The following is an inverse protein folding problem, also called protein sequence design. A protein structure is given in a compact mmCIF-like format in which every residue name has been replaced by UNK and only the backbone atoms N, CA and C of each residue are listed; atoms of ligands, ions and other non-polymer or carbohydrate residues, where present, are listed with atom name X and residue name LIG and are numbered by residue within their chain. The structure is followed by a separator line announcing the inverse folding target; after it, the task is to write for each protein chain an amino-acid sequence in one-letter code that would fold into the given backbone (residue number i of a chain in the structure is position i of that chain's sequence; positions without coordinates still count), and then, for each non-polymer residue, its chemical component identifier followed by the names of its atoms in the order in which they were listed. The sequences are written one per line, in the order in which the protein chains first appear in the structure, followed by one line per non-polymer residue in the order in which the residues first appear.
data_IF_766919327618
#
_entry.id   IF_766919327618
#
_cell.length_a   1.000
_cell.length_b   1.000
_cell.length_c   1.000
_cell.angle_alpha   90.00
_cell.angle_beta   90.00
_cell.angle_gamma   90.00
#
_symmetry.space_group_name_H-M   'P 1'
#
loop_
_entity.id
_entity.type
_entity.pdbx_description
1 polymer ?
#
# COMPACT_ATOMS: atom_id res chain seq x y z
N UNK A 1 -5.43 9.34 11.49
CA UNK A 1 -4.44 8.75 10.63
C UNK A 1 -5.12 8.78 9.17
N UNK A 2 -5.94 7.97 9.22
CA UNK A 2 -6.76 7.71 7.81
C UNK A 2 -7.39 8.86 6.96
N UNK A 3 -7.44 10.02 8.00
CA UNK A 3 -7.78 11.45 7.13
C UNK A 3 -6.98 12.16 6.71
N UNK A 4 -5.77 12.46 7.50
CA UNK A 4 -4.52 12.45 6.39
C UNK A 4 -4.25 12.01 5.24
N UNK A 5 -4.35 10.67 5.42
CA UNK A 5 -3.75 9.37 4.01
C UNK A 5 -4.64 9.82 2.70
N UNK A 6 -6.06 9.52 3.74
CA UNK A 6 -7.04 9.94 2.14
C UNK A 6 -7.00 11.57 2.04
N UNK A 7 -6.02 12.27 2.80
CA UNK A 7 -5.99 13.64 1.88
C UNK A 7 -4.91 13.46 0.75
N UNK A 8 -4.15 12.61 1.34
CA UNK A 8 -3.18 13.02 0.35
C UNK A 8 -3.11 11.42 -1.03
N UNK A 9 -3.98 10.81 -0.39
CA UNK A 9 -4.32 10.05 -2.12
C UNK A 9 -5.17 10.68 -2.68
N UNK A 10 -5.98 11.48 -2.00
CA UNK A 10 -6.92 12.15 -2.60
C UNK A 10 -6.31 13.22 -3.67
N UNK A 11 -5.30 14.31 -3.14
CA UNK A 11 -4.72 14.87 -3.76
C UNK A 11 -3.30 14.33 -5.06
N UNK A 12 -3.42 12.68 -4.70
CA UNK A 12 -2.49 12.26 -5.86
C UNK A 12 -2.97 11.55 -6.83
N UNK A 13 -4.25 11.11 -6.47
CA UNK A 13 -5.85 10.68 -7.47
C UNK A 13 -6.04 12.01 -8.15
N UNK A 14 -6.36 13.26 -7.61
CA UNK A 14 -6.56 14.46 -8.51
C UNK A 14 -5.37 15.27 -9.23
N UNK A 15 -4.20 15.02 -8.89
CA UNK A 15 -3.20 15.21 -10.13
C UNK A 15 -2.96 13.97 -10.92
N UNK A 16 -2.90 12.47 -10.20
CA UNK A 16 -2.61 11.88 -11.62
C UNK A 16 -3.91 11.91 -12.22
N UNK A 17 -5.29 12.56 -12.29
CA UNK A 17 -6.48 12.48 -13.21
C UNK A 17 -5.89 14.04 -14.25
N UNK A 18 -5.01 14.74 -13.62
CA UNK A 18 -4.78 16.06 -14.60
C UNK A 18 -3.50 15.57 -15.22
N UNK A 19 -2.70 14.65 -14.79
CA UNK A 19 -1.78 13.55 -15.82
C UNK A 19 -2.03 12.83 -17.14
N UNK A 20 -2.93 12.08 -16.62
CA UNK A 20 -3.99 11.74 -17.56
C UNK A 20 -4.43 12.29 -18.94
N UNK A 21 -5.28 13.00 -18.32
CA UNK A 21 -6.12 14.12 -19.41
C UNK A 21 -5.00 14.90 -19.92
N UNK A 22 -3.74 15.07 -19.90
CA UNK A 22 -2.25 15.86 -20.48
C UNK A 22 -1.88 14.46 -21.73
N UNK A 23 -1.38 13.49 -21.02
CA UNK A 23 -0.90 12.03 -21.87
C UNK A 23 -1.87 12.65 -23.26
N UNK A 24 -3.11 12.45 -22.71
CA UNK A 24 -3.58 11.83 -24.63
C UNK A 24 -3.88 13.14 -25.36
N UNK A 25 -3.33 14.12 -25.21
CA UNK A 25 -2.53 15.46 -25.88
C UNK A 25 -1.26 15.36 -26.67
N UNK A 26 -0.58 14.73 -25.59
CA UNK A 26 0.68 14.03 -26.12
C UNK A 26 0.70 13.26 -27.17
N UNK A 27 0.12 12.05 -27.40
CA UNK A 27 -0.15 11.31 -27.86
C UNK A 27 -1.26 11.90 -29.03
N UNK A 28 -1.71 12.90 -29.13
CA UNK A 28 -2.08 13.44 -30.22
C UNK A 28 -0.95 14.14 -30.94
N UNK A 29 -0.24 14.84 -30.25
CA UNK A 29 0.98 15.50 -30.81
C UNK A 29 2.05 14.24 -31.58
N UNK A 30 2.20 13.01 -31.04
CA UNK A 30 3.19 12.37 -31.42
C UNK A 30 2.74 11.75 -32.94
N UNK A 31 1.31 11.29 -32.64
CA UNK A 31 0.26 11.00 -33.85
C UNK A 31 0.64 11.60 -34.68
N UNK A 32 -0.02 12.52 -34.94
CA UNK A 32 0.12 13.78 -35.70
C UNK A 32 1.48 13.90 -36.93
N UNK A 33 2.70 14.31 -35.54
CA UNK A 33 3.65 14.79 -35.69
C UNK A 33 4.32 13.31 -36.53
N UNK A 34 4.23 11.92 -36.37
CA UNK A 34 4.64 10.73 -37.03
C UNK A 34 3.76 10.90 -38.12
N UNK A 35 2.43 10.71 -38.59
CA UNK A 35 1.84 10.76 -39.97
C UNK A 35 2.15 11.93 -40.88
N UNK A 36 2.45 12.99 -40.22
CA UNK A 36 3.53 14.32 -40.99
C UNK A 36 4.28 13.84 -41.47
N UNK A 37 5.54 13.31 -40.83
CA UNK A 37 6.71 12.89 -41.48
C UNK A 37 6.38 11.28 -42.03
N UNK A 38 5.54 10.39 -41.80
CA UNK A 38 5.15 9.35 -43.08
C UNK A 38 4.39 9.75 -43.97
N UNK A 39 3.65 10.94 -44.32
CA UNK A 39 3.13 11.77 -45.58
C UNK A 39 4.33 12.24 -46.27
N UNK A 40 5.42 12.69 -45.59
CA UNK A 40 6.26 13.24 -46.30
C UNK A 40 7.47 12.36 -46.71
N UNK A 41 7.75 11.31 -46.28
CA UNK A 41 8.48 10.09 -46.70
C UNK A 41 7.76 9.50 -48.11
N UNK A 42 6.65 9.29 -47.69
CA UNK A 42 5.50 8.53 -48.71
C UNK A 42 6.14 9.52 -50.18
N UNK A 43 5.58 10.92 -49.70
CA UNK A 43 5.50 11.53 -51.19
C UNK A 43 6.67 11.43 -51.81
N UNK A 44 7.69 11.79 -51.45
CA UNK A 44 9.26 11.24 -51.51
C UNK A 44 9.48 10.11 -52.28
N UNK A 45 9.01 9.13 -51.72
CA UNK A 45 9.21 7.25 -52.49
C UNK A 45 8.43 7.06 -53.37
N UNK A 46 7.01 7.86 -53.66
CA UNK A 46 5.93 7.08 -54.80
C UNK A 46 6.35 7.36 -56.17
N UNK A 47 7.23 8.47 -56.18
CA UNK A 47 7.66 8.87 -57.96
C UNK A 47 8.81 7.65 -57.98
N UNK A 48 9.92 7.14 -56.78
CA UNK A 48 10.62 5.81 -57.26
C UNK A 48 9.61 4.67 -57.06
N UNK A 49 8.97 4.37 -57.01
CA UNK A 49 7.86 3.14 -56.96
C UNK A 49 6.88 3.23 -58.17
N UNK A 50 6.36 4.41 -58.55
CA UNK A 50 5.39 4.37 -60.00
C UNK A 50 6.00 4.80 -60.60
N UNK A 51 7.31 5.32 -61.12
CA UNK A 51 7.65 5.75 -62.61
C UNK A 51 9.08 4.52 -63.24
N UNK A 52 9.24 3.61 -62.26
CA UNK A 52 10.22 2.42 -62.96
C UNK A 52 11.23 2.25 -63.37
N UNK A 53 11.88 3.74 -62.65
CA UNK A 53 13.43 4.17 -63.65
C UNK A 53 14.10 3.36 -62.15
N UNK A 54 15.33 2.57 -62.72
CA UNK A 54 15.75 1.88 -61.89
C UNK A 54 17.30 2.84 -61.11
N UNK A 55 16.90 4.57 -61.32
CA UNK A 55 18.04 5.35 -60.64
C UNK A 55 17.12 6.52 -60.41
N UNK A 56 16.56 7.22 -59.65
CA UNK A 56 15.80 8.21 -59.30
C UNK A 56 16.68 8.97 -58.15
N UNK A 57 17.56 9.72 -58.73
CA UNK A 57 18.57 11.08 -57.93
C UNK A 57 17.52 12.05 -57.42
N UNK A 58 16.54 12.28 -56.64
CA UNK A 58 15.85 13.04 -55.65
C UNK A 58 16.91 14.04 -54.95
N UNK A 59 17.10 15.23 -56.06
CA UNK A 59 17.78 16.19 -54.97
C UNK A 59 16.58 17.16 -54.65
N UNK A 60 16.50 16.34 -52.99
CA UNK A 60 15.59 17.29 -52.04
C UNK A 60 16.41 19.08 -51.09
N UNK A 61 15.82 19.71 -52.22
CA UNK A 61 16.07 20.85 -51.39
C UNK A 61 15.35 21.44 -50.51
N UNK A 62 15.81 21.30 -49.22
CA UNK A 62 15.21 21.21 -48.01
C UNK A 62 15.26 22.62 -47.12
N UNK A 63 14.64 23.67 -47.48
CA UNK A 63 14.52 24.76 -46.68
C UNK A 63 15.17 25.24 -45.05
N UNK A 64 16.06 25.63 -45.31
CA UNK A 64 16.63 26.02 -44.01
C UNK A 64 16.06 26.30 -42.84
N UNK A 65 15.09 27.23 -43.02
CA UNK A 65 13.91 27.35 -42.23
C UNK A 65 12.89 26.59 -41.48
N UNK A 66 12.89 25.09 -42.58
CA UNK A 66 12.35 24.20 -42.12
C UNK A 66 12.94 23.14 -41.04
N UNK A 67 14.56 23.01 -41.26
CA UNK A 67 15.36 22.03 -41.02
C UNK A 67 15.66 22.98 -39.01
N UNK A 68 15.54 24.48 -39.01
CA UNK A 68 15.59 24.90 -37.51
C UNK A 68 14.14 24.66 -36.77
N UNK A 69 12.94 24.91 -37.58
CA UNK A 69 12.01 24.39 -37.13
C UNK A 69 11.48 23.28 -36.83
N UNK A 70 12.04 22.06 -37.11
CA UNK A 70 12.11 21.09 -36.23
C UNK A 70 12.88 20.64 -35.49
N UNK A 71 14.18 20.95 -35.54
CA UNK A 71 14.82 21.17 -34.92
C UNK A 71 14.61 21.89 -33.26
N UNK A 72 14.08 22.85 -33.21
CA UNK A 72 13.67 23.27 -32.34
C UNK A 72 12.39 23.20 -31.74
N UNK A 73 11.38 22.40 -32.58
CA UNK A 73 9.87 21.80 -31.71
C UNK A 73 10.60 20.15 -31.38
N UNK A 74 11.58 19.58 -31.91
CA UNK A 74 12.78 18.07 -31.07
C UNK A 74 13.19 18.76 -29.64
N UNK A 75 13.77 19.85 -29.87
CA UNK A 75 13.87 20.13 -28.06
C UNK A 75 13.44 20.23 -27.73
N UNK A 76 11.84 21.39 -27.58
CA UNK A 76 11.08 21.76 -26.57
C UNK A 76 10.53 20.46 -26.14
N UNK A 77 10.10 19.65 -27.27
CA UNK A 77 9.44 18.08 -27.22
C UNK A 77 10.66 17.40 -26.17
N UNK A 78 11.53 17.36 -26.11
CA UNK A 78 12.24 16.47 -25.23
C UNK A 78 12.41 17.71 -23.60
N UNK A 79 12.56 18.68 -24.21
CA UNK A 79 12.72 19.60 -22.78
C UNK A 79 11.65 19.26 -21.94
N UNK A 80 10.19 19.19 -22.81
CA UNK A 80 8.69 19.09 -21.66
C UNK A 80 9.04 17.21 -21.41
N UNK A 81 9.79 16.43 -21.66
CA UNK A 81 9.26 15.26 -21.66
C UNK A 81 10.45 14.94 -20.43
N UNK A 82 11.24 15.39 -20.34
CA UNK A 82 12.31 15.59 -19.08
C UNK A 82 11.97 16.34 -18.16
N UNK A 83 11.06 17.13 -18.45
CA UNK A 83 10.81 18.10 -17.00
C UNK A 83 9.40 17.43 -16.34
N UNK A 84 8.51 16.73 -17.26
CA UNK A 84 7.24 15.30 -16.91
C UNK A 84 7.84 14.50 -16.29
N UNK A 85 9.30 13.85 -16.48
CA UNK A 85 9.87 12.86 -16.16
C UNK A 85 10.76 13.26 -14.59
N UNK A 86 10.60 13.87 -14.33
CA UNK A 86 11.54 14.65 -13.10
C UNK A 86 10.09 15.13 -12.21
N UNK A 87 9.30 15.57 -12.77
CA UNK A 87 7.66 15.48 -11.72
C UNK A 87 7.11 14.48 -11.30
N UNK A 88 7.26 13.03 -11.99
CA UNK A 88 6.89 12.02 -11.68
C UNK A 88 7.59 11.66 -10.59
N UNK A 89 9.02 11.28 -10.92
CA UNK A 89 9.81 11.01 -9.83
C UNK A 89 9.86 11.67 -8.81
N UNK A 90 9.72 12.71 -8.09
CA UNK A 90 9.40 13.77 -6.86
C UNK A 90 8.02 13.04 -6.57
N UNK A 91 6.83 12.91 -7.36
CA UNK A 91 5.67 12.30 -6.57
C UNK A 91 5.97 10.86 -5.89
N UNK A 92 6.94 10.33 -6.88
CA UNK A 92 7.04 9.07 -6.39
C UNK A 92 7.89 8.85 -4.90
N UNK A 93 9.22 9.89 -5.27
CA UNK A 93 9.82 9.82 -3.71
C UNK A 93 8.96 10.31 -2.44
N UNK A 94 7.93 11.42 -2.59
CA UNK A 94 7.19 12.09 -1.88
C UNK A 94 6.91 11.02 -1.30
N UNK A 95 5.80 9.97 -2.07
CA UNK A 95 4.86 8.58 -1.53
C UNK A 95 5.77 7.86 -1.05
N UNK A 96 6.78 7.69 -1.32
CA UNK A 96 7.91 6.67 -0.20
C UNK A 96 8.05 6.95 0.85
N UNK A 97 8.59 7.79 0.84
CA UNK A 97 8.76 8.99 2.43
C UNK A 97 7.81 8.79 2.96
N UNK A 98 6.86 9.47 2.94
CA UNK A 98 5.69 9.34 3.80
C UNK A 98 5.29 8.22 4.03
N UNK A 99 5.29 7.00 3.37
CA UNK A 99 4.94 5.49 3.65
C UNK A 99 5.75 4.74 4.51
N UNK A 100 7.23 5.29 4.41
CA UNK A 100 7.73 4.58 5.16
C UNK A 100 7.60 5.47 6.76
N UNK A 101 7.43 6.75 6.83
CA UNK A 101 7.63 7.65 7.68
C UNK A 101 6.63 6.82 8.73
N UNK A 102 5.41 6.87 8.22
CA UNK A 102 4.29 6.20 8.44
C UNK A 102 4.06 4.67 9.13
N UNK A 103 4.89 4.12 8.61
CA UNK A 103 5.61 2.65 8.80
C UNK A 103 5.83 2.63 10.27
N UNK A 104 7.72 3.31 10.09
CA UNK A 104 8.19 3.57 11.07
C UNK A 104 7.38 4.30 12.32
N UNK A 105 6.52 5.21 12.04
CA UNK A 105 6.33 6.05 13.69
C UNK A 105 4.78 4.55 14.13
N UNK A 106 4.46 3.81 13.49
CA UNK A 106 3.56 2.90 13.64
C UNK A 106 4.39 1.41 14.59
N UNK A 107 5.60 0.85 14.06
CA UNK A 107 6.42 0.31 14.71
C UNK A 107 7.22 0.98 16.05
N UNK A 108 7.37 2.33 16.14
CA UNK A 108 7.54 3.11 17.35
C UNK A 108 6.75 3.55 18.21
N UNK A 109 5.48 3.51 17.70
CA UNK A 109 4.42 3.54 18.68
C UNK A 109 4.46 2.13 19.77
N UNK A 110 4.40 2.37 21.15
CA UNK A 110 4.15 1.70 21.83
C UNK A 110 2.55 1.28 21.91
N UNK A 111 1.87 1.76 22.04
CA UNK A 111 0.32 1.44 21.94
C UNK A 111 -0.20 1.60 20.57
N UNK A 112 -1.05 0.54 20.49
CA UNK A 112 -2.10 0.53 19.37
C UNK A 112 -3.51 1.66 19.56
N UNK A 113 -3.33 2.72 18.77
CA UNK A 113 -4.41 4.03 18.59
C UNK A 113 -5.79 3.42 18.59
N UNK A 114 -6.14 2.11 18.40
CA UNK A 114 -7.75 1.86 18.49
C UNK A 114 -7.55 1.93 19.77
N UNK A 115 -6.99 1.14 20.48
CA UNK A 115 -7.16 0.49 21.66
C UNK A 115 -6.30 1.11 23.03
N UNK A 116 -5.57 1.62 22.85
CA UNK A 116 -4.62 2.41 23.61
C UNK A 116 -4.00 1.28 24.52
N UNK A 117 -4.25 0.31 24.44
CA UNK A 117 -3.46 -0.69 24.85
C UNK A 117 -1.87 -0.90 24.42
N UNK A 118 -0.78 -1.59 25.13
CA UNK A 118 0.67 -1.79 24.19
C UNK A 118 0.36 -2.89 23.12
N UNK A 119 0.63 -2.73 22.24
CA UNK A 119 0.65 -3.38 20.62
C UNK A 119 1.48 -4.77 21.08
N UNK A 120 1.62 -5.55 20.33
CA UNK A 120 2.64 -6.51 20.08
C UNK A 120 4.15 -6.51 20.28
N UNK A 121 4.72 -5.53 19.57
CA UNK A 121 5.65 -4.99 19.95
C UNK A 121 6.36 -4.66 20.85
N UNK A 122 5.80 -3.98 21.96
CA UNK A 122 5.96 -3.34 23.36
C UNK A 122 5.41 -4.49 24.22
N UNK A 123 4.88 -5.63 23.72
CA UNK A 123 5.00 -6.94 24.36
C UNK A 123 6.05 -7.79 24.61
N UNK A 124 6.72 -8.10 23.20
CA UNK A 124 8.14 -8.61 23.38
C UNK A 124 9.52 -8.08 23.76
N UNK A 125 9.24 -6.43 24.22
CA UNK A 125 10.03 -5.73 24.78
C UNK A 125 9.76 -6.28 26.51
N UNK A 126 8.58 -6.17 26.72
CA UNK A 126 8.08 -6.05 27.98
C UNK A 126 8.69 -7.45 28.39
N UNK A 127 8.26 -8.48 27.78
CA UNK A 127 8.29 -9.63 28.35
C UNK A 127 9.92 -10.11 28.58
N UNK A 128 10.77 -9.94 28.02
CA UNK A 128 12.15 -10.18 28.21
C UNK A 128 12.88 -9.45 29.24
N UNK A 129 12.73 -8.30 30.14
CA UNK A 129 12.55 -7.94 31.14
C UNK A 129 11.79 -8.53 32.13
N UNK A 130 10.84 -8.86 31.90
CA UNK A 130 10.01 -10.07 32.95
C UNK A 130 10.34 -11.06 32.97
N UNK A 131 10.85 -11.68 31.97
CA UNK A 131 11.27 -13.16 32.23
C UNK A 131 12.67 -13.19 32.67
N UNK A 132 13.50 -11.90 32.52
CA UNK A 132 15.14 -11.62 33.26
C UNK A 132 15.18 -11.55 34.79
N UNK A 133 14.02 -10.58 34.98
CA UNK A 133 13.78 -10.29 36.51
C UNK A 133 12.98 -12.22 37.12
N UNK A 134 12.04 -12.60 36.59
CA UNK A 134 11.47 -13.64 37.08
C UNK A 134 12.80 -15.14 37.08
N UNK A 135 13.42 -14.80 36.55
CA UNK A 135 15.58 -16.11 36.30
C UNK A 135 15.94 -15.60 37.48
N UNK A 136 15.97 -14.34 37.58
CA UNK A 136 16.96 -13.60 38.63
C UNK A 136 16.39 -13.79 40.05
N UNK A 137 15.12 -13.63 40.34
CA UNK A 137 14.44 -13.78 41.56
C UNK A 137 13.95 -14.97 42.15
N UNK A 138 13.72 -16.05 40.53
CA UNK A 138 13.31 -17.39 41.38
C UNK A 138 11.50 -16.86 41.09
N UNK A 139 10.92 -15.98 41.28
CA UNK A 139 9.04 -15.37 40.96
C UNK A 139 8.81 -16.50 39.97
N UNK A 140 7.58 -16.83 40.27
CA UNK A 140 6.99 -17.37 38.69
C UNK A 140 6.94 -16.14 38.28
N UNK A 141 6.37 -16.05 36.79
CA UNK A 141 5.77 -15.51 35.80
C UNK A 141 4.91 -15.88 35.17
N UNK A 142 3.78 -15.51 34.96
CA UNK A 142 2.09 -16.17 33.89
C UNK A 142 1.87 -15.08 33.34
N UNK A 143 1.51 -15.47 31.82
CA UNK A 143 0.84 -15.05 31.41
C UNK A 143 -0.44 -15.38 30.76
N UNK A 144 -0.95 -14.04 30.69
CA UNK A 144 -2.74 -13.89 30.47
C UNK A 144 -2.99 -13.98 28.82
N UNK A 145 -3.78 -14.42 28.36
CA UNK A 145 -3.91 -14.56 26.62
C UNK A 145 -5.85 -14.26 26.98
N UNK A 146 -6.42 -13.05 26.80
CA UNK A 146 -7.58 -12.27 26.26
C UNK A 146 -7.63 -12.25 25.09
N UNK A 147 -9.27 -12.85 24.80
CA UNK A 147 -9.85 -12.81 23.81
C UNK A 147 -11.62 -12.55 23.87
N UNK A 148 -11.80 -11.59 22.97
CA UNK A 148 -13.45 -11.35 23.51
C UNK A 148 -14.32 -12.11 22.21
N UNK A 149 -15.28 -12.95 22.87
CA UNK A 149 -15.79 -13.73 22.45
C UNK A 149 -17.04 -12.97 21.18
N UNK A 150 -17.28 -13.44 19.85
CA UNK A 150 -18.23 -13.46 19.07
C UNK A 150 -18.05 -11.24 18.77
N UNK A 151 -17.37 -11.15 18.71
CA UNK A 151 -16.81 -9.68 18.59
C UNK A 151 -17.12 -9.28 17.22
N UNK A 152 -17.20 -10.34 15.99
CA UNK A 152 -17.37 -9.51 14.73
C UNK A 152 -19.34 -9.16 14.87
N UNK A 153 -20.14 -10.18 15.76
CA UNK A 153 -21.30 -10.06 15.55
C UNK A 153 -21.66 -8.46 16.61
N UNK A 154 -20.54 -8.60 17.66
CA UNK A 154 -20.76 -7.03 18.04
C UNK A 154 -20.64 -5.91 16.52
N UNK A 155 -19.67 -6.21 16.44
CA UNK A 155 -19.42 -4.99 15.09
C UNK A 155 -20.21 -5.18 14.10
N UNK A 156 -20.97 -6.67 14.04
CA UNK A 156 -22.00 -6.09 12.76
C UNK A 156 -23.46 -5.39 13.32
N UNK A 157 -23.77 -5.94 14.59
CA UNK A 157 -25.24 -5.46 15.19
C UNK A 157 -24.81 -3.68 15.27
N UNK A 158 -23.64 -3.46 15.27
CA UNK A 158 -23.41 -1.87 16.15
C UNK A 158 -23.13 -0.44 14.99
N UNK A 159 -23.62 -1.19 14.00
CA UNK A 159 -24.30 -0.10 12.87
C UNK A 159 -25.08 0.34 12.86
N UNK A 160 -26.60 0.04 14.04
CA UNK A 160 -27.25 0.47 14.32
C UNK A 160 -27.49 -0.35 16.00
N UNK A 161 -27.60 1.13 16.71
CA UNK A 161 -27.23 1.52 18.05
C UNK A 161 -28.66 0.55 19.05
N UNK A 162 -28.21 -0.48 19.55
CA UNK A 162 -28.98 -0.70 20.45
C UNK A 162 -28.14 -2.04 20.91
N UNK A 163 -27.79 -2.19 22.33
CA UNK A 163 -27.17 -2.71 23.21
C UNK A 163 -27.62 -3.70 24.35
N UNK A 164 -29.30 -3.24 24.65
CA UNK A 164 -29.66 -3.52 25.43
C UNK A 164 -29.79 -5.61 25.22
N UNK A 165 -29.25 -6.20 25.93
CA UNK A 165 -29.47 -7.87 25.96
C UNK A 165 -28.25 -8.35 25.62
N UNK A 166 -27.28 -7.78 24.45
CA UNK A 166 -25.69 -8.26 24.38
C UNK A 166 -25.07 -8.75 25.64
N UNK A 167 -24.70 -10.31 26.07
CA UNK A 167 -23.57 -10.87 26.91
C UNK A 167 -22.42 -10.98 26.00
N UNK A 168 -21.33 -9.96 26.48
CA UNK A 168 -20.15 -10.18 26.08
C UNK A 168 -19.33 -11.71 27.16
N UNK A 169 -19.28 -12.44 26.22
CA UNK A 169 -18.12 -13.15 26.90
C UNK A 169 -16.68 -13.30 26.72
N UNK A 170 -15.79 -13.90 27.56
CA UNK A 170 -14.04 -14.06 27.22
C UNK A 170 -13.53 -14.91 27.59
N UNK A 171 -12.69 -15.34 26.31
CA UNK A 171 -12.03 -16.42 26.40
C UNK A 171 -10.76 -16.07 27.18
N UNK A 172 -10.08 -16.83 28.13
CA UNK A 172 -8.80 -16.35 28.77
C UNK A 172 -8.10 -17.70 29.18
N UNK A 173 -6.86 -17.95 28.62
CA UNK A 173 -5.81 -18.48 28.52
C UNK A 173 -4.78 -18.22 29.54
N UNK A 174 -3.83 -18.85 30.29
CA UNK A 174 -2.96 -18.68 31.26
C UNK A 174 -1.77 -19.67 31.49
N UNK A 175 -0.38 -19.10 30.74
CA UNK A 175 0.52 -20.10 31.23
C UNK A 175 1.77 -19.78 32.02
N UNK A 176 2.22 -20.50 32.35
CA UNK A 176 3.36 -20.30 33.63
C UNK A 176 4.92 -19.94 32.91
N UNK A 177 5.47 -19.12 32.53
CA UNK A 177 7.18 -19.06 32.42
C UNK A 177 8.09 -20.25 32.70
N UNK A 178 8.62 -20.86 32.00
CA UNK A 178 9.35 -22.05 32.34
C UNK A 178 10.84 -21.58 32.13
N UNK A 179 11.82 -21.98 33.39
CA UNK A 179 13.39 -21.77 32.39
C UNK A 179 13.60 -22.27 31.13
N UNK A 180 14.14 -21.72 30.25
CA UNK A 180 14.83 -22.14 28.90
C UNK A 180 13.51 -21.82 27.82
N UNK A 181 12.38 -21.74 28.57
CA UNK A 181 11.30 -21.80 27.18
C UNK A 181 11.15 -19.93 26.81
N UNK A 182 11.06 -19.67 25.67
CA UNK A 182 11.01 -18.73 24.65
C UNK A 182 9.78 -17.61 25.25
N UNK A 183 9.53 -16.11 24.50
CA UNK A 183 8.60 -15.61 24.45
C UNK A 183 7.63 -16.16 23.90
N UNK A 184 7.66 -16.48 22.13
CA UNK A 184 6.58 -17.53 21.69
C UNK A 184 5.82 -18.58 21.88
N UNK A 185 7.36 -19.31 22.66
CA UNK A 185 6.16 -20.68 23.42
C UNK A 185 5.67 -20.17 24.22
N UNK A 186 5.67 -19.18 25.06
CA UNK A 186 4.85 -19.11 26.11
C UNK A 186 3.47 -18.47 25.83
N UNK A 187 3.51 -17.79 24.78
CA UNK A 187 2.36 -17.62 24.05
C UNK A 187 1.39 -18.43 23.12
N UNK A 188 2.31 -19.55 22.69
CA UNK A 188 1.38 -20.24 22.06
C UNK A 188 0.76 -21.46 22.88
N UNK A 189 1.68 -21.17 24.43
CA UNK A 189 0.80 -22.50 24.94
C UNK A 189 -0.18 -21.58 25.76
N UNK A 190 -0.07 -20.36 26.34
CA UNK A 190 -1.47 -19.37 26.68
C UNK A 190 -2.61 -19.56 25.25
N UNK A 191 -2.38 -19.11 24.18
CA UNK A 191 -3.17 -19.18 23.11
C UNK A 191 -3.82 -20.74 22.64
N UNK A 192 -2.86 -21.66 23.00
CA UNK A 192 -3.92 -23.07 23.22
C UNK A 192 -4.94 -23.33 23.83
N UNK A 193 -4.26 -23.33 25.46
CA UNK A 193 -5.63 -23.22 26.32
C UNK A 193 -6.74 -21.99 26.15
N UNK A 194 -6.27 -20.48 25.73
CA UNK A 194 -7.05 -20.07 25.82
C UNK A 194 -8.38 -20.44 24.42
N UNK A 195 -8.05 -20.81 23.35
CA UNK A 195 -8.67 -21.81 22.25
C UNK A 195 -9.34 -23.24 22.63
N UNK A 196 -8.63 -23.80 23.42
CA UNK A 196 -9.69 -24.84 24.36
C UNK A 196 -10.70 -24.74 25.31
N UNK A 197 -10.71 -23.42 26.21
CA UNK A 197 -11.18 -22.82 26.78
C UNK A 197 -12.98 -22.00 25.70
N UNK A 198 -12.25 -21.41 24.49
CA UNK A 198 -13.29 -21.16 23.54
C UNK A 198 -14.27 -21.76 22.79
N UNK A 199 -13.52 -23.23 22.73
CA UNK A 199 -14.13 -24.28 21.96
C UNK A 199 -15.15 -25.31 23.10
N UNK A 200 -14.50 -25.06 24.45
CA UNK A 200 -15.90 -25.81 25.31
C UNK A 200 -16.79 -24.44 25.70
N UNK A 201 -16.81 -23.45 26.23
CA UNK A 201 -17.66 -22.03 25.56
C UNK A 201 -18.91 -22.48 24.76
N UNK A 202 -18.24 -22.32 22.67
CA UNK A 202 -19.14 -22.69 22.06
C UNK A 202 -20.11 -23.98 22.18
N UNK A 203 -19.59 -25.00 22.46
CA UNK A 203 -20.31 -26.11 22.43
C UNK A 203 -21.17 -26.24 23.75
N UNK A 204 -21.41 -25.83 25.09
CA UNK A 204 -22.25 -25.64 25.70
C UNK A 204 -23.40 -24.61 25.11
N UNK A 205 -23.00 -23.39 24.41
CA UNK A 205 -24.04 -22.76 24.27
C UNK A 205 -24.86 -23.41 23.38
N UNK A 206 -24.04 -23.87 22.26
CA UNK A 206 -24.70 -24.76 21.05
C UNK A 206 -26.05 -25.74 21.79
N UNK A 207 -25.30 -26.35 22.87
CA UNK A 207 -26.62 -27.37 23.67
C UNK A 207 -26.79 -26.92 24.59
N UNK A 208 -27.45 -25.58 24.81
CA UNK A 208 -28.53 -25.12 25.00
C UNK A 208 -29.26 -24.22 24.64
N UNK A 209 -28.92 -23.95 22.96
CA UNK A 209 -29.74 -23.37 22.17
C UNK A 209 -30.68 -24.12 21.64
N UNK A 210 -30.00 -25.46 21.54
CA UNK A 210 -31.04 -26.53 20.64
C UNK A 210 -32.06 -27.62 21.63
N UNK A 211 -32.50 -27.01 22.94
CA UNK A 211 -33.58 -27.69 23.61
C UNK A 211 -34.47 -26.38 23.57
#
# INVERSE_FOLDING_TARGET
MERHTQSVLGKVSVQLSKLERRDWELWAVVSFTGLLLGAGLLAVLFPAFYLGKDSFHVELTVPRPLVLGLTALIALLNTYLLTKRMEVRKLREELISSTLQHELTKQQSFTDPLTEIYNRHSLDEMAGRYISYARRTKKPLTMLLVDIDRFREVNTKFGHLNLAGFELALSVGAAEWKDGMSIDELMDTADRQMYEVKGTHQKALAASSGA
#
